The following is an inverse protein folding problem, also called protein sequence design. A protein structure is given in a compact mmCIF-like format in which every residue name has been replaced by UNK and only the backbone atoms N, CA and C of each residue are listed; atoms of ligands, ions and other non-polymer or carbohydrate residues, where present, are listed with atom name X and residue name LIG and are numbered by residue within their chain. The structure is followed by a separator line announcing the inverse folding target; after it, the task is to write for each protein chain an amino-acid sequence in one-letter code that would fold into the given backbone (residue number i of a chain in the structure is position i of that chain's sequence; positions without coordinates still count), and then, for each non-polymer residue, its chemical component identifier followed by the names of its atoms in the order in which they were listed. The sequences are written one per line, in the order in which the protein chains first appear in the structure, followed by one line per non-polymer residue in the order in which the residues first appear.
data_IF_859001364583
#
_entry.id   IF_859001364583
#
_cell.length_a   1.000
_cell.length_b   1.000
_cell.length_c   1.000
_cell.angle_alpha   90.00
_cell.angle_beta   90.00
_cell.angle_gamma   90.00
#
_symmetry.space_group_name_H-M   'P 1'
#
loop_
_entity.id
_entity.type
_entity.pdbx_description
1 polymer ?
#
# COMPACT_ATOMS: atom_id res chain seq x y z
N UNK A 1 65.20 10.14 -19.36
CA UNK A 1 63.89 11.71 -17.86
C UNK A 1 63.10 11.98 -18.65
N UNK A 2 62.61 12.43 -19.61
CA UNK A 2 61.32 12.77 -20.38
C UNK A 2 60.39 11.65 -20.22
N UNK A 3 61.01 10.07 -20.37
CA UNK A 3 59.53 9.12 -19.89
C UNK A 3 59.70 8.79 -18.81
N UNK A 4 60.70 9.04 -17.83
CA UNK A 4 60.30 8.72 -16.51
C UNK A 4 59.31 9.27 -15.79
N UNK A 5 59.39 11.07 -16.03
CA UNK A 5 58.88 11.70 -15.54
C UNK A 5 57.35 11.34 -15.98
N UNK A 6 56.70 11.47 -17.30
CA UNK A 6 55.24 11.12 -18.08
C UNK A 6 55.43 9.63 -17.17
N UNK A 7 55.82 8.63 -16.88
CA UNK A 7 55.06 7.70 -16.47
C UNK A 7 54.86 7.96 -14.89
N UNK A 8 55.64 8.72 -14.23
CA UNK A 8 54.58 8.75 -12.92
C UNK A 8 53.99 9.50 -12.61
N UNK A 9 53.99 10.53 -13.78
CA UNK A 9 52.52 11.48 -13.35
C UNK A 9 51.22 10.85 -14.16
N UNK A 10 51.68 10.42 -14.71
CA UNK A 10 50.25 9.12 -15.25
C UNK A 10 49.99 7.73 -14.07
N UNK A 11 51.10 7.25 -13.35
CA UNK A 11 50.44 6.95 -12.07
C UNK A 11 50.15 7.43 -11.38
N UNK A 12 50.50 8.86 -10.63
CA UNK A 12 49.68 9.83 -9.91
C UNK A 12 48.41 9.91 -10.37
N UNK A 13 48.05 10.37 -11.78
CA UNK A 13 46.66 10.42 -12.04
C UNK A 13 45.84 9.08 -11.78
N UNK A 14 46.52 7.72 -12.19
CA UNK A 14 45.55 6.84 -11.79
C UNK A 14 45.28 6.47 -10.59
N UNK A 15 46.06 6.71 -9.62
CA UNK A 15 46.02 6.64 -8.16
C UNK A 15 44.68 7.69 -7.72
N UNK A 16 44.97 9.10 -7.81
CA UNK A 16 44.40 9.88 -7.70
C UNK A 16 42.91 9.61 -8.25
N UNK A 17 42.83 9.32 -9.29
CA UNK A 17 41.15 8.62 -9.68
C UNK A 17 41.00 7.19 -9.20
N UNK A 18 41.96 6.21 -8.66
CA UNK A 18 41.38 5.45 -8.56
C UNK A 18 40.86 5.53 -6.19
N UNK A 19 40.85 6.71 -6.02
CA UNK A 19 41.18 7.02 -4.37
C UNK A 19 39.67 7.82 -4.50
N UNK A 20 39.37 8.65 -5.82
CA UNK A 20 38.67 9.25 -6.07
C UNK A 20 37.10 8.56 -6.13
N UNK A 21 37.46 7.26 -6.87
CA UNK A 21 36.30 6.42 -7.28
C UNK A 21 35.85 5.53 -5.50
N UNK A 22 36.86 5.08 -5.15
CA UNK A 22 36.97 4.88 -4.07
C UNK A 22 36.24 5.46 -2.55
N UNK A 23 36.35 6.96 -2.40
CA UNK A 23 35.53 7.48 -1.42
C UNK A 23 34.40 7.72 -1.09
N UNK A 24 33.75 7.73 -2.29
CA UNK A 24 32.14 8.11 -2.59
C UNK A 24 31.69 6.77 -2.44
N UNK A 25 31.54 5.80 -0.96
CA UNK A 25 30.65 4.84 -1.05
C UNK A 25 29.59 5.34 -0.22
N UNK A 26 28.45 4.85 -0.51
CA UNK A 26 26.97 4.82 0.24
C UNK A 26 27.47 4.95 1.32
N UNK A 27 27.39 5.80 2.36
CA UNK A 27 27.31 6.06 4.02
C UNK A 27 25.94 5.29 4.25
N UNK A 28 25.92 4.07 4.97
CA UNK A 28 25.19 3.24 5.40
C UNK A 28 23.60 4.05 6.31
N UNK A 29 22.86 3.36 6.32
CA UNK A 29 21.73 3.99 7.37
C UNK A 29 22.06 4.33 8.56
N UNK A 30 22.33 5.78 8.54
CA UNK A 30 22.93 6.73 9.65
C UNK A 30 21.63 7.43 9.89
N UNK A 31 20.85 7.34 10.60
CA UNK A 31 19.54 7.77 11.52
C UNK A 31 19.92 9.37 11.84
N UNK A 32 21.02 9.72 11.83
CA UNK A 32 21.63 11.17 12.13
C UNK A 32 22.22 11.39 13.81
N UNK A 33 22.29 12.54 14.18
CA UNK A 33 22.60 13.03 15.72
C UNK A 33 21.67 13.54 15.78
N UNK A 34 20.49 13.20 17.37
CA UNK A 34 19.84 13.50 17.77
C UNK A 34 20.33 14.19 19.30
N UNK A 35 19.89 15.26 19.79
CA UNK A 35 20.67 16.28 20.67
C UNK A 35 19.14 16.49 21.53
N UNK A 36 19.42 15.80 22.91
CA UNK A 36 18.13 15.59 24.07
C UNK A 36 17.40 15.08 23.77
N UNK A 37 17.18 13.86 23.14
CA UNK A 37 16.19 12.77 22.58
C UNK A 37 15.24 12.41 23.65
N UNK A 38 15.59 12.65 25.22
CA UNK A 38 13.98 12.49 26.10
C UNK A 38 12.82 12.85 25.12
N UNK A 39 12.01 12.12 25.33
CA UNK A 39 10.44 12.34 25.11
C UNK A 39 10.23 12.47 23.05
N UNK A 40 11.26 12.37 22.42
CA UNK A 40 11.01 12.32 21.20
C UNK A 40 10.42 11.08 20.80
N UNK A 41 11.01 9.51 21.45
CA UNK A 41 10.57 8.40 21.20
C UNK A 41 9.16 8.10 21.89
N UNK A 42 7.88 7.59 22.11
CA UNK A 42 6.88 7.26 22.69
C UNK A 42 7.30 6.05 23.91
N UNK A 43 7.11 6.19 25.05
CA UNK A 43 7.04 5.15 25.74
C UNK A 43 5.46 3.93 25.61
N UNK A 44 4.72 4.89 24.96
CA UNK A 44 3.18 4.22 24.42
C UNK A 44 3.48 3.45 23.61
N UNK A 45 2.72 2.07 23.45
CA UNK A 45 2.73 1.66 22.28
C UNK A 45 2.02 2.45 20.67
N UNK A 46 2.84 2.72 19.50
CA UNK A 46 2.22 3.25 18.49
C UNK A 46 2.13 1.86 17.31
N UNK A 47 0.93 2.26 16.43
CA UNK A 47 0.44 1.46 16.00
C UNK A 47 1.61 0.78 15.32
N UNK A 48 2.20 1.75 14.21
CA UNK A 48 3.14 0.72 13.55
C UNK A 48 4.68 1.42 13.68
N UNK A 49 5.18 1.59 15.32
CA UNK A 49 6.84 1.52 15.49
C UNK A 49 6.65 0.60 16.38
N UNK A 50 7.69 -0.49 16.17
CA UNK A 50 8.49 -1.33 16.11
C UNK A 50 9.92 -1.73 17.11
N UNK A 51 10.11 -0.80 17.78
CA UNK A 51 11.84 -1.11 18.40
C UNK A 51 11.84 -2.55 19.34
N UNK A 52 12.48 -3.23 18.60
CA UNK A 52 12.47 -4.26 19.14
C UNK A 52 13.85 -4.98 20.19
N UNK A 53 14.59 -4.15 20.01
CA UNK A 53 16.35 -3.60 21.30
C UNK A 53 15.75 -3.18 22.39
N UNK A 54 15.58 -4.05 23.41
CA UNK A 54 15.73 -3.50 24.78
C UNK A 54 16.63 -2.19 25.43
N UNK A 55 18.05 -2.49 24.87
CA UNK A 55 18.85 -1.60 24.95
C UNK A 55 18.64 -0.11 24.79
N UNK A 56 17.64 -0.32 23.67
CA UNK A 56 17.43 1.27 22.58
C UNK A 56 17.16 2.29 23.71
N UNK A 57 17.91 3.14 23.78
CA UNK A 57 17.91 4.51 24.92
C UNK A 57 18.19 4.23 26.41
N UNK A 58 19.11 2.64 26.36
CA UNK A 58 19.00 2.61 27.95
C UNK A 58 20.26 4.10 28.95
N UNK A 59 20.98 4.38 27.95
CA UNK A 59 21.54 5.90 28.42
C UNK A 59 21.15 7.03 28.53
N UNK A 60 19.72 6.97 28.68
CA UNK A 60 18.40 8.54 28.55
C UNK A 60 17.95 7.84 30.08
N UNK A 61 17.68 6.94 30.26
CA UNK A 61 16.74 6.24 31.51
C UNK A 61 16.71 6.92 32.36
N UNK A 62 16.22 7.65 33.19
CA UNK A 62 16.06 7.91 34.49
C UNK A 62 15.12 7.65 34.93
N UNK A 63 14.06 6.42 34.42
CA UNK A 63 13.02 5.33 35.12
C UNK A 63 13.30 4.11 34.67
N UNK A 64 13.81 3.83 36.36
CA UNK A 64 13.51 2.32 36.44
C UNK A 64 12.95 1.35 36.15
N UNK A 65 12.63 0.56 34.63
CA UNK A 65 11.36 -0.08 34.45
C UNK A 65 11.72 -1.77 34.85
N UNK A 66 10.47 -1.95 35.18
CA UNK A 66 10.78 -3.43 35.70
C UNK A 66 11.24 -4.60 35.42
N UNK A 67 11.35 -5.04 34.12
CA UNK A 67 11.79 -5.23 33.09
C UNK A 67 12.70 -5.03 32.12
N UNK A 68 13.59 -4.07 32.63
CA UNK A 68 15.05 -3.63 32.29
C UNK A 68 15.36 -3.19 30.86
N UNK A 69 13.84 -2.64 30.11
CA UNK A 69 14.24 -2.47 29.22
C UNK A 69 14.84 -0.99 29.02
N UNK A 70 15.47 -0.41 27.97
CA UNK A 70 15.48 1.26 27.81
C UNK A 70 14.55 2.10 27.10
N UNK A 71 14.27 3.52 27.37
CA UNK A 71 13.56 4.51 27.05
C UNK A 71 12.52 4.23 25.77
N UNK A 72 13.49 3.51 24.99
CA UNK A 72 12.75 4.26 23.38
C UNK A 72 12.34 2.02 23.19
N UNK A 73 12.28 1.36 24.11
CA UNK A 73 12.06 -0.24 23.79
C UNK A 73 10.39 0.37 23.63
N UNK A 74 9.61 -0.27 22.62
CA UNK A 74 8.21 -0.17 22.95
C UNK A 74 7.38 -1.23 21.75
N UNK A 75 8.33 -2.34 21.43
CA UNK A 75 7.30 -3.28 20.82
C UNK A 75 6.36 -4.36 21.87
N UNK A 76 5.66 -4.68 21.55
CA UNK A 76 4.97 -5.60 22.46
C UNK A 76 5.29 -7.32 22.58
N UNK A 77 6.14 -7.85 23.30
CA UNK A 77 6.43 -8.94 23.50
C UNK A 77 5.49 -10.32 23.40
N UNK A 78 3.73 -9.64 23.73
CA UNK A 78 3.22 -11.04 23.84
C UNK A 78 2.43 -11.14 22.53
N UNK A 79 2.67 -10.12 21.74
CA UNK A 79 1.50 -10.20 20.03
C UNK A 79 2.74 -11.19 18.88
N UNK A 80 2.51 -12.28 18.23
CA UNK A 80 2.88 -12.82 17.14
C UNK A 80 3.76 -11.01 16.62
N UNK A 81 4.97 -11.49 15.95
CA UNK A 81 6.25 -10.54 15.45
C UNK A 81 6.26 -9.59 16.49
N UNK A 82 6.20 -9.40 17.89
CA UNK A 82 6.38 -7.99 18.15
C UNK A 82 5.61 -6.85 17.80
N UNK A 83 4.89 -6.76 17.21
CA UNK A 83 3.58 -6.05 16.50
C UNK A 83 2.60 -4.65 17.55
N UNK A 84 2.81 -4.08 17.48
CA UNK A 84 1.53 -3.35 18.65
C UNK A 84 0.13 -3.11 17.78
N UNK A 85 -0.04 -4.30 16.81
CA UNK A 85 -1.39 -4.39 16.59
C UNK A 85 -1.76 -5.61 16.87
N UNK A 86 -2.50 -5.61 17.15
CA UNK A 86 -3.63 -6.98 17.80
C UNK A 86 -5.21 -7.52 16.39
N UNK A 87 -4.78 -8.52 15.99
CA UNK A 87 -6.31 -8.85 15.30
C UNK A 87 -7.27 -9.11 15.99
N UNK A 88 -8.35 -8.12 15.87
CA UNK A 88 -9.79 -8.19 16.32
C UNK A 88 -10.42 -9.29 16.85
N UNK A 89 -10.95 -9.96 17.66
CA UNK A 89 -11.37 -11.15 18.11
C UNK A 89 -12.35 -11.44 17.14
N UNK A 90 -12.38 -12.65 16.84
CA UNK A 90 -13.20 -13.14 15.59
C UNK A 90 -14.81 -12.59 15.82
N UNK A 91 -15.75 -12.23 14.68
CA UNK A 91 -16.97 -12.19 14.91
C UNK A 91 -17.27 -10.83 15.31
N UNK A 92 -16.55 -9.99 15.97
CA UNK A 92 -16.66 -8.66 16.45
C UNK A 92 -17.10 -7.80 15.35
N UNK A 93 -17.96 -7.27 15.88
CA UNK A 93 -18.74 -5.59 15.20
C UNK A 93 -18.29 -4.54 16.15
N UNK A 94 -17.60 -3.73 15.76
CA UNK A 94 -17.38 -2.04 15.81
C UNK A 94 -18.69 -1.46 15.61
N UNK A 95 -19.26 -0.05 16.37
CA UNK A 95 -19.72 0.26 16.56
C UNK A 95 -19.41 1.48 15.12
N UNK A 96 -20.23 1.87 14.48
CA UNK A 96 -19.82 3.08 13.91
C UNK A 96 -21.01 4.20 13.58
N UNK A 97 -20.60 5.90 13.37
CA UNK A 97 -21.73 6.75 13.55
C UNK A 97 -22.67 6.30 12.35
N UNK A 98 -22.72 5.49 11.30
CA UNK A 98 -23.93 5.14 10.85
C UNK A 98 -24.99 3.83 11.34
N UNK A 99 -24.51 3.60 12.69
CA UNK A 99 -25.54 2.30 13.12
C UNK A 99 -25.46 1.30 11.67
N UNK A 100 -24.68 1.47 10.50
CA UNK A 100 -24.27 0.29 9.55
C UNK A 100 -23.71 -1.15 10.08
N UNK A 101 -24.32 -2.06 9.55
CA UNK A 101 -23.73 -3.50 10.47
C UNK A 101 -22.67 -3.58 8.64
N UNK A 102 -21.24 -4.24 9.09
CA UNK A 102 -20.66 -4.50 8.06
C UNK A 102 -21.08 -5.72 6.99
N UNK A 103 -20.86 -4.92 5.87
CA UNK A 103 -21.00 -6.03 4.87
C UNK A 103 -20.34 -7.56 4.92
N UNK A 104 -20.86 -8.65 4.82
CA UNK A 104 -20.87 -10.33 5.00
C UNK A 104 -21.23 -11.02 3.84
N UNK A 105 -21.49 -10.95 3.50
CA UNK A 105 -21.55 -11.43 1.98
C UNK A 105 -19.78 -12.00 1.65
N UNK A 106 -20.37 -13.35 1.57
CA UNK A 106 -18.91 -14.39 1.34
C UNK A 106 -18.85 -14.24 0.00
N UNK A 107 -17.71 -14.38 -0.43
CA UNK A 107 -16.61 -14.15 -1.80
C UNK A 107 -18.26 -14.89 -2.75
N UNK A 108 -18.16 -16.30 -2.72
CA UNK A 108 -18.77 -16.74 -4.18
C UNK A 108 -20.77 -16.49 -4.02
N UNK A 109 -21.08 -15.10 -3.36
CA UNK A 109 -22.09 -14.91 -3.35
C UNK A 109 -22.24 -13.83 -4.38
N UNK A 110 -22.08 -13.53 -5.05
CA UNK A 110 -22.17 -13.05 -6.42
C UNK A 110 -23.72 -12.94 -7.09
N UNK A 111 -24.23 -14.03 -6.94
CA UNK A 111 -25.73 -13.22 -7.72
C UNK A 111 -26.50 -12.98 -6.67
N UNK A 112 -26.47 -13.08 -5.00
CA UNK A 112 -26.92 -12.04 -4.42
C UNK A 112 -26.52 -10.72 -4.16
N UNK A 113 -25.21 -10.91 -3.95
CA UNK A 113 -24.69 -9.23 -4.37
C UNK A 113 -24.77 -8.27 -5.35
N UNK A 114 -25.27 -9.07 -6.46
CA UNK A 114 -25.87 -8.14 -7.77
C UNK A 114 -26.95 -7.92 -7.29
N UNK A 115 -27.86 -8.45 -6.61
CA UNK A 115 -29.26 -7.94 -6.35
C UNK A 115 -29.43 -6.57 -5.35
N UNK A 116 -27.67 -5.86 -4.55
CA UNK A 116 -28.24 -5.35 -3.75
C UNK A 116 -28.14 -3.78 -4.36
N UNK A 117 -29.15 -3.14 -3.73
CA UNK A 117 -28.94 -1.53 -4.90
C UNK A 117 -27.98 -0.64 -4.11
N UNK A 118 -27.52 0.33 -4.55
CA UNK A 118 -26.40 0.85 -4.20
C UNK A 118 -27.28 2.32 -3.28
N UNK A 119 -26.97 2.69 -2.36
CA UNK A 119 -27.44 3.78 -1.54
C UNK A 119 -27.23 4.88 -1.88
N UNK A 120 -26.77 5.28 -3.36
CA UNK A 120 -26.63 6.50 -3.84
C UNK A 120 -27.72 5.66 -5.31
N UNK A 121 -28.50 5.06 -4.79
CA UNK A 121 -29.57 5.23 -6.00
C UNK A 121 -30.46 6.52 -6.35
N UNK A 122 -30.70 6.68 -7.60
CA UNK A 122 -31.65 8.19 -7.69
C UNK A 122 -31.06 9.32 -7.09
N UNK A 123 -29.60 9.62 -6.73
CA UNK A 123 -28.67 10.65 -6.69
C UNK A 123 -28.20 11.00 -8.00
N UNK A 124 -28.67 11.85 -8.49
CA UNK A 124 -27.32 12.51 -9.19
C UNK A 124 -26.89 13.90 -8.99
N UNK A 125 -25.57 13.63 -8.59
CA UNK A 125 -24.43 14.15 -8.05
C UNK A 125 -23.06 14.12 -8.63
N UNK A 126 -22.57 15.37 -9.45
CA UNK A 126 -21.43 15.67 -10.31
C UNK A 126 -20.31 15.38 -9.34
N UNK A 127 -20.03 15.44 -7.56
CA UNK A 127 -19.32 14.98 -6.85
C UNK A 127 -19.00 13.98 -6.93
N UNK A 128 -20.22 12.92 -6.48
CA UNK A 128 -19.82 11.73 -6.33
C UNK A 128 -19.33 10.76 -7.59
N UNK A 129 -19.26 11.40 -8.66
CA UNK A 129 -19.45 10.91 -9.74
C UNK A 129 -17.39 11.12 -9.75
N UNK A 130 -17.57 12.80 -9.40
CA UNK A 130 -15.67 12.86 -9.65
C UNK A 130 -15.13 11.94 -8.63
N UNK A 131 -15.24 11.78 -7.66
CA UNK A 131 -15.12 11.53 -6.48
C UNK A 131 -14.46 9.91 -6.81
N UNK A 132 -15.65 8.87 -7.54
CA UNK A 132 -15.74 8.13 -7.87
C UNK A 132 -14.37 7.69 -9.24
N UNK A 133 -14.74 8.67 -9.52
CA UNK A 133 -13.00 8.40 -11.09
C UNK A 133 -11.95 8.76 -10.36
N UNK A 134 -11.48 9.51 -9.09
CA UNK A 134 -10.71 9.95 -8.56
C UNK A 134 -10.07 8.18 -7.72
N UNK A 135 -11.22 8.16 -7.26
CA UNK A 135 -11.32 6.48 -6.51
C UNK A 135 -10.60 5.45 -7.51
N UNK A 136 -11.60 5.54 -8.38
CA UNK A 136 -11.01 4.53 -9.77
C UNK A 136 -9.83 4.39 -10.07
N UNK A 137 -9.47 5.91 -10.26
CA UNK A 137 -8.27 6.09 -10.76
C UNK A 137 -6.50 5.50 -10.07
N UNK A 138 -7.03 5.87 -8.63
CA UNK A 138 -5.74 5.51 -7.98
C UNK A 138 -5.71 3.68 -7.59
N UNK A 139 -6.59 3.39 -7.60
CA UNK A 139 -6.77 1.60 -7.30
C UNK A 139 -7.24 0.70 -8.63
N UNK A 140 -7.86 1.19 -9.55
CA UNK A 140 -8.30 0.29 -10.17
C UNK A 140 -7.58 0.52 -12.11
N UNK A 141 -7.16 1.92 -12.16
CA UNK A 141 -6.77 1.94 -13.85
C UNK A 141 -4.96 1.29 -14.42
N UNK A 142 -4.60 1.20 -12.89
CA UNK A 142 -3.06 0.29 -13.24
C UNK A 142 -3.74 -1.16 -13.84
N UNK A 143 -4.38 -1.66 -14.12
CA UNK A 143 -5.33 -3.02 -14.39
C UNK A 143 -6.13 -2.67 -15.23
N UNK A 144 -7.23 -2.11 -15.03
CA UNK A 144 -8.26 -1.95 -16.05
C UNK A 144 -8.62 -0.95 -16.64
N UNK A 145 -7.36 0.05 -16.98
CA UNK A 145 -7.41 0.52 -17.99
C UNK A 145 -8.02 2.24 -17.56
N UNK A 146 -7.82 3.43 -18.10
CA UNK A 146 -8.10 4.52 -18.29
C UNK A 146 -9.68 4.96 -18.35
N UNK A 147 -9.98 3.66 -19.51
CA UNK A 147 -11.24 3.87 -20.19
C UNK A 147 -12.19 2.35 -19.69
N UNK A 148 -11.53 1.26 -18.79
CA UNK A 148 -12.31 0.14 -18.60
C UNK A 148 -11.90 -0.96 -19.58
N UNK A 149 -10.75 -1.11 -20.41
CA UNK A 149 -10.65 -1.74 -21.54
C UNK A 149 -9.76 -3.12 -21.15
N UNK A 150 -9.25 -2.96 -19.99
CA UNK A 150 -8.60 -3.88 -19.25
C UNK A 150 -7.02 -4.30 -19.72
N UNK A 151 -6.59 -3.14 -20.38
CA UNK A 151 -5.42 -2.53 -21.27
C UNK A 151 -3.89 -1.96 -20.02
N UNK A 152 -4.80 -1.29 -18.93
CA UNK A 152 -3.63 -0.98 -17.81
C UNK A 152 -2.04 -1.67 -17.50
N UNK A 153 -0.96 -0.87 -17.15
CA UNK A 153 -0.06 -1.49 -17.57
C UNK A 153 0.53 -2.87 -16.63
N UNK A 154 -0.27 -2.68 -15.49
CA UNK A 154 -0.10 -4.42 -15.14
C UNK A 154 -0.81 -5.60 -15.65
N UNK A 155 -1.68 -4.98 -16.51
CA UNK A 155 -2.52 -6.27 -17.23
C UNK A 155 -1.52 -6.18 -18.52
N UNK A 156 -0.97 -5.34 -19.51
CA UNK A 156 -0.57 -5.38 -20.87
C UNK A 156 1.06 -5.75 -20.79
N UNK A 157 1.62 -4.89 -19.45
CA UNK A 157 3.12 -5.60 -18.99
C UNK A 157 3.96 -4.04 -19.08
N UNK A 158 5.65 -4.81 -18.58
CA UNK A 158 6.31 -3.78 -19.08
C UNK A 158 7.20 -4.11 -19.87
N UNK A 159 8.42 -3.60 -20.57
CA UNK A 159 9.47 -4.36 -21.40
C UNK A 159 10.44 -3.82 -20.20
N UNK A 160 11.16 -5.20 -19.44
CA UNK A 160 12.37 -5.08 -18.66
C UNK A 160 13.58 -6.16 -19.21
N UNK A 161 14.88 -5.47 -19.15
CA UNK A 161 15.48 -5.77 -19.97
C UNK A 161 15.53 -6.73 -21.55
N UNK A 162 14.41 -6.00 -22.38
CA UNK A 162 14.37 -6.62 -23.70
C UNK A 162 13.06 -7.38 -23.82
N UNK A 163 12.77 -7.90 -22.61
CA UNK A 163 11.85 -8.72 -22.10
C UNK A 163 10.51 -8.27 -22.01
N UNK A 164 9.18 -8.44 -22.61
CA UNK A 164 7.93 -8.22 -22.22
C UNK A 164 7.33 -9.18 -21.52
N UNK A 165 6.98 -8.47 -19.97
CA UNK A 165 6.41 -9.02 -18.50
C UNK A 165 5.19 -8.27 -18.54
N UNK A 166 4.24 -9.18 -18.39
CA UNK A 166 2.85 -8.69 -17.81
C UNK A 166 2.62 -9.51 -16.54
N UNK A 167 2.21 -8.89 -15.21
CA UNK A 167 1.95 -9.23 -14.28
C UNK A 167 0.67 -10.74 -14.09
N UNK A 168 -0.39 -9.76 -14.82
CA UNK A 168 -1.66 -10.31 -14.71
C UNK A 168 -2.05 -10.75 -16.19
N UNK A 169 -2.60 -11.62 -16.50
CA UNK A 169 -3.06 -12.13 -17.81
C UNK A 169 -4.80 -11.77 -17.62
N UNK A 170 -5.44 -11.65 -18.81
CA UNK A 170 -6.83 -11.66 -18.58
C UNK A 170 -7.61 -10.52 -17.47
N UNK A 171 -7.17 -9.68 -17.75
CA UNK A 171 -7.54 -8.28 -17.03
C UNK A 171 -9.34 -8.00 -17.73
N UNK A 172 -10.32 -8.11 -16.79
CA UNK A 172 -11.66 -7.97 -17.73
C UNK A 172 -11.93 -6.52 -18.35
N UNK A 173 -11.97 -6.86 -19.44
CA UNK A 173 -12.55 -5.19 -20.39
C UNK A 173 -14.34 -5.28 -19.70
N UNK A 174 -14.50 -3.90 -19.26
CA UNK A 174 -15.05 -3.92 -18.27
C UNK A 174 -16.38 -3.25 -18.97
N UNK A 175 -15.90 -2.55 -20.60
CA UNK A 175 -16.72 -2.38 -21.35
C UNK A 175 -17.23 -3.73 -22.48
N UNK A 176 -16.68 -5.09 -22.53
CA UNK A 176 -17.31 -6.15 -22.62
C UNK A 176 -18.31 -6.19 -22.52
N UNK A 177 -18.71 -7.37 -23.49
CA UNK A 177 -20.68 -7.43 -23.32
C UNK A 177 -20.68 -8.28 -22.09
N UNK A 178 -19.74 -9.39 -21.66
CA UNK A 178 -20.22 -10.03 -21.02
C UNK A 178 -19.85 -8.86 -19.19
N UNK A 179 -19.77 -8.11 -19.38
CA UNK A 179 -19.61 -7.24 -18.07
C UNK A 179 -20.20 -5.59 -18.87
N UNK A 180 -20.67 -4.66 -19.36
CA UNK A 180 -21.86 -4.18 -19.30
C UNK A 180 -22.86 -4.04 -18.60
N UNK A 181 -23.45 -5.18 -18.63
CA UNK A 181 -24.51 -5.26 -17.90
C UNK A 181 -25.06 -6.29 -16.50
N UNK A 182 -23.53 -5.77 -16.24
CA UNK A 182 -23.29 -5.98 -14.39
C UNK A 182 -23.83 -4.96 -13.87
N UNK A 183 -24.31 -5.55 -12.49
CA UNK A 183 -25.34 -4.14 -11.50
C UNK A 183 -23.76 -3.25 -10.45
N UNK A 184 -24.33 -2.58 -10.15
CA UNK A 184 -23.47 -1.76 -9.13
C UNK A 184 -23.15 -2.81 -7.71
N UNK A 185 -24.40 -3.26 -7.27
CA UNK A 185 -23.76 -4.18 -6.35
C UNK A 185 -23.01 -5.77 -6.77
N UNK A 186 -22.96 -5.79 -8.16
CA UNK A 186 -21.69 -6.78 -8.46
C UNK A 186 -20.88 -6.26 -8.38
N UNK A 187 -20.27 -5.19 -8.49
CA UNK A 187 -18.85 -4.44 -8.90
C UNK A 187 -18.40 -4.22 -7.63
N UNK A 188 -19.56 -4.25 -6.63
CA UNK A 188 -19.10 -3.27 -5.31
C UNK A 188 -18.94 -4.43 -4.32
N UNK A 189 -19.50 -5.63 -4.69
CA UNK A 189 -18.89 -7.27 -4.57
C UNK A 189 -17.31 -7.81 -4.60
N UNK A 190 -17.12 -7.38 -6.64
CA UNK A 190 -16.52 -7.99 -6.76
C UNK A 190 -15.06 -6.83 -5.94
N UNK A 191 -15.20 -5.65 -5.53
CA UNK A 191 -13.96 -4.72 -5.19
C UNK A 191 -13.90 -5.71 -3.68
N UNK A 192 -14.70 -5.68 -3.22
CA UNK A 192 -14.91 -6.20 -1.82
C UNK A 192 -14.43 -7.57 -1.31
N UNK A 193 -14.40 -8.50 -2.12
CA UNK A 193 -14.55 -9.95 -2.06
C UNK A 193 -12.92 -10.51 -3.03
N UNK A 194 -12.99 -10.19 -3.94
CA UNK A 194 -12.15 -10.05 -5.26
C UNK A 194 -12.55 -10.95 -5.79
N UNK A 195 -12.56 -11.54 -6.87
CA UNK A 195 -12.98 -12.37 -8.05
C UNK A 195 -11.73 -13.08 -9.05
N UNK A 196 -11.35 -14.29 -9.39
CA UNK A 196 -10.51 -15.03 -10.24
C UNK A 196 -9.08 -14.44 -9.14
N UNK A 197 -8.12 -13.46 -10.54
CA UNK A 197 -7.06 -13.11 -9.84
C UNK A 197 -7.02 -11.89 -9.18
N UNK A 198 -8.17 -11.31 -9.34
CA UNK A 198 -8.45 -9.65 -8.66
C UNK A 198 -8.35 -9.92 -6.69
N UNK A 199 -7.24 -9.39 -6.37
CA UNK A 199 -7.73 -9.32 -5.36
C UNK A 199 -8.58 -8.65 -4.21
N UNK A 200 -8.74 -8.99 -3.07
CA UNK A 200 -9.72 -7.83 -2.30
C UNK A 200 -9.31 -6.41 -2.05
N UNK A 201 -9.88 -5.39 -2.48
CA UNK A 201 -9.78 -4.24 -2.02
C UNK A 201 -10.55 -3.55 -0.49
N UNK A 202 -10.94 -4.40 0.40
CA UNK A 202 -12.67 -4.24 1.02
C UNK A 202 -11.50 -3.87 2.34
N UNK A 203 -9.93 -4.02 2.16
CA UNK A 203 -9.11 -3.55 3.34
C UNK A 203 -8.79 -2.32 3.55
N UNK A 204 -9.05 -1.58 2.03
CA UNK A 204 -7.97 -0.58 1.80
C UNK A 204 -9.12 0.62 1.59
N UNK A 205 -10.34 0.53 0.96
CA UNK A 205 -11.38 1.00 0.29
C UNK A 205 -12.61 0.93 1.31
N UNK A 206 -12.99 2.02 1.47
CA UNK A 206 -13.89 2.12 2.86
C UNK A 206 -15.52 1.42 1.67
N UNK A 207 -16.45 0.90 2.41
CA UNK A 207 -17.32 0.65 1.85
C UNK A 207 -18.37 1.66 1.38
N UNK A 208 -18.47 3.21 1.06
CA UNK A 208 -18.92 4.34 0.67
C UNK A 208 -18.28 4.39 -0.46
N UNK A 209 -17.11 4.34 -0.48
CA UNK A 209 -16.14 4.90 -1.89
C UNK A 209 -16.17 3.48 -2.67
N UNK A 210 -16.13 2.00 -2.55
CA UNK A 210 -16.54 0.97 -3.04
C UNK A 210 -17.75 1.35 -3.90
N UNK A 211 -19.02 2.24 -3.57
CA UNK A 211 -20.12 2.53 -4.25
C UNK A 211 -20.05 3.37 -5.18
N UNK A 212 -19.32 4.27 -4.53
CA UNK A 212 -19.11 5.32 -5.60
C UNK A 212 -17.91 5.21 -6.91
N UNK A 213 -16.91 4.39 -6.61
CA UNK A 213 -16.35 2.95 -7.75
C UNK A 213 -17.31 2.66 -8.40
N UNK A 214 -18.47 1.75 -8.08
CA UNK A 214 -19.27 1.20 -8.50
C UNK A 214 -20.29 1.90 -9.40
N UNK A 215 -20.59 2.95 -8.83
CA UNK A 215 -21.65 4.32 -9.92
C UNK A 215 -20.43 5.08 -11.05
N UNK A 216 -19.17 5.18 -10.78
CA UNK A 216 -17.86 5.49 -11.89
C UNK A 216 -18.27 4.55 -12.78
N UNK A 217 -17.89 3.10 -12.23
CA UNK A 217 -17.34 1.87 -13.29
C UNK A 217 -19.06 1.98 -14.39
N UNK A 218 -19.91 2.39 -14.34
CA UNK A 218 -21.43 2.33 -15.02
C UNK A 218 -21.53 3.38 -15.83
N UNK A 219 -20.36 4.07 -15.84
CA UNK A 219 -20.78 5.44 -16.88
C UNK A 219 -19.48 5.37 -17.98
N UNK A 220 -18.34 4.12 -18.05
CA UNK A 220 -17.34 4.05 -18.84
C UNK A 220 -18.02 2.47 -19.63
N UNK A 221 -19.10 2.22 -19.07
CA UNK A 221 -19.49 0.61 -19.32
C UNK A 221 -20.53 1.48 -20.39
N UNK A 222 -19.78 0.93 -21.62
CA UNK A 222 -20.56 1.89 -22.99
C UNK A 222 -21.20 0.41 -24.30
#
# INVERSE_FOLDING_TARGET
MKNMKRLSVTLFIGLSLAVVLASCKAGGDKPGLEYAPNMYHSVAYEPYTQITDQSSGSWLTSIEYDDGHGEFYNSNALNPHRMNMRMPPAHTVSRNKANVLPYRLPKDSLEIAAKIKSPFEGVDNAQLLADGKALYTMYCTHCHGAKGEGDGKVATGVTIDGVERSAYAGVANLQGDAYKDITEGHIFHVITAGKGLMAPHGSQISQEDRWKIARYVKTIQK
#
